data_IF_102725755313
#
_entry.id   IF_102725755313
#
_cell.length_a   1.000
_cell.length_b   1.000
_cell.length_c   1.000
_cell.angle_alpha   90.00
_cell.angle_beta   90.00
_cell.angle_gamma   90.00
#
_symmetry.space_group_name_H-M   'P 1'
#
loop_
_entity.id
_entity.type
_entity.pdbx_description
1 polymer ?
#
# COMPACT_ATOMS: atom_id res chain seq x y z
N UNK A 1 -18.32 -2.98 -3.56
CA UNK A 1 -17.93 -4.37 -2.63
C UNK A 1 -16.82 -4.55 -1.70
N UNK A 2 -16.67 -4.97 -0.72
CA UNK A 2 -15.88 -5.18 0.06
C UNK A 2 -14.21 -6.03 -0.85
N UNK A 3 -13.15 -5.97 -0.61
CA UNK A 3 -12.35 -7.14 -1.15
C UNK A 3 -12.16 -8.50 -0.62
N UNK A 4 -12.50 -8.82 0.37
CA UNK A 4 -12.98 -10.16 1.01
C UNK A 4 -13.36 -10.71 0.08
N UNK A 5 -14.69 -10.41 0.15
CA UNK A 5 -16.01 -10.79 -0.89
C UNK A 5 -15.74 -11.01 -2.22
N UNK A 6 -14.75 -9.89 -3.26
CA UNK A 6 -14.48 -10.35 -4.63
C UNK A 6 -13.16 -11.92 -4.15
N UNK A 7 -12.33 -12.00 -2.85
CA UNK A 7 -11.28 -12.88 -2.88
C UNK A 7 -12.30 -14.42 -2.78
N UNK A 8 -13.19 -14.00 -1.63
CA UNK A 8 -14.36 -15.71 -1.46
C UNK A 8 -14.68 -15.61 -2.86
N UNK A 9 -15.72 -14.80 -3.25
CA UNK A 9 -16.20 -14.89 -4.82
C UNK A 9 -15.09 -15.98 -6.20
N UNK A 10 -13.95 -15.59 -5.76
CA UNK A 10 -13.06 -16.01 -6.91
C UNK A 10 -12.29 -17.44 -6.39
N UNK A 11 -12.17 -17.67 -4.92
CA UNK A 11 -11.97 -19.03 -4.60
C UNK A 11 -13.17 -20.13 -4.73
N UNK A 12 -14.37 -19.29 -4.40
CA UNK A 12 -15.96 -20.37 -5.01
C UNK A 12 -15.70 -20.59 -6.39
N UNK A 13 -15.49 -19.64 -7.40
CA UNK A 13 -15.47 -19.72 -8.69
C UNK A 13 -13.94 -20.46 -9.60
N UNK A 14 -13.54 -20.83 -7.75
CA UNK A 14 -11.76 -21.10 -9.04
C UNK A 14 -11.69 -20.05 -10.12
N UNK A 15 -11.33 -18.81 -10.01
CA UNK A 15 -10.91 -18.13 -11.25
C UNK A 15 -9.58 -17.02 -10.44
N UNK A 16 -9.17 -16.90 -11.12
CA UNK A 16 -7.92 -15.87 -11.11
C UNK A 16 -8.67 -14.71 -11.28
N UNK A 17 -7.89 -13.49 -10.38
CA UNK A 17 -8.35 -11.88 -10.31
C UNK A 17 -7.09 -11.37 -10.26
N UNK A 18 -6.95 -10.16 -11.09
CA UNK A 18 -6.21 -9.90 -11.08
C UNK A 18 -6.00 -7.87 -10.34
N UNK A 19 -5.59 -7.46 -9.74
CA UNK A 19 -5.82 -6.30 -9.44
C UNK A 19 -4.04 -5.53 -9.78
N UNK A 20 -4.24 -4.27 -10.04
CA UNK A 20 -3.59 -3.24 -10.47
C UNK A 20 -2.75 -2.03 -9.59
N UNK A 21 -1.80 -1.81 -9.33
CA UNK A 21 -1.38 -1.06 -8.46
C UNK A 21 -0.72 0.83 -9.17
N UNK A 22 -1.27 1.32 -8.82
CA UNK A 22 -1.17 2.84 -9.83
C UNK A 22 -0.60 3.67 -8.94
N UNK A 23 0.32 4.30 -9.33
CA UNK A 23 1.59 5.16 -8.68
C UNK A 23 0.88 6.70 -8.90
N UNK A 24 0.05 7.75 -7.98
CA UNK A 24 -0.52 8.46 -8.37
C UNK A 24 0.41 9.56 -9.02
N UNK A 25 0.45 10.61 -9.88
CA UNK A 25 0.93 11.28 -11.24
C UNK A 25 1.94 12.44 -9.85
N UNK A 26 3.03 13.09 -10.74
CA UNK A 26 3.20 14.54 -10.05
C UNK A 26 1.77 15.57 -10.12
N UNK A 27 2.22 16.54 -9.16
CA UNK A 27 1.66 17.71 -9.26
C UNK A 27 1.91 18.54 -10.43
N UNK A 28 0.84 19.12 -11.30
CA UNK A 28 1.17 19.37 -12.47
C UNK A 28 0.67 18.53 -13.82
N UNK A 29 0.45 17.19 -13.57
CA UNK A 29 -0.12 16.48 -14.27
C UNK A 29 -1.87 16.44 -14.15
N UNK A 30 -2.29 16.26 -15.23
CA UNK A 30 -3.80 15.99 -14.42
C UNK A 30 -4.76 14.83 -14.78
N UNK A 31 -5.63 14.77 -14.47
CA UNK A 31 -6.31 13.18 -14.74
C UNK A 31 -6.14 12.54 -15.89
N UNK A 32 -6.03 13.03 -16.81
CA UNK A 32 -5.93 12.23 -18.30
C UNK A 32 -4.15 11.37 -17.83
N UNK A 33 -3.63 11.91 -17.35
CA UNK A 33 -2.19 10.95 -17.12
C UNK A 33 -2.60 9.62 -16.34
N UNK A 34 -3.20 9.86 -15.16
CA UNK A 34 -3.82 8.66 -14.55
C UNK A 34 -5.11 8.06 -15.65
N UNK A 35 -5.84 8.64 -16.03
CA UNK A 35 -6.47 7.88 -17.05
C UNK A 35 -6.04 6.59 -18.04
N UNK A 36 -4.93 7.91 -18.93
CA UNK A 36 -4.52 7.14 -19.75
C UNK A 36 -3.26 6.03 -18.98
N UNK A 37 -3.07 5.87 -18.04
CA UNK A 37 -2.45 4.14 -17.65
C UNK A 37 -3.64 3.44 -17.01
N UNK A 38 -4.58 4.17 -16.91
CA UNK A 38 -5.72 2.56 -16.38
C UNK A 38 -6.19 2.00 -17.53
N UNK A 39 -6.76 3.35 -18.83
CA UNK A 39 -7.60 2.50 -19.89
C UNK A 39 -7.38 1.33 -20.27
N UNK A 40 -5.72 1.32 -20.86
CA UNK A 40 -5.52 -0.55 -21.05
C UNK A 40 -5.55 -1.40 -20.10
N UNK A 41 -5.54 -1.03 -18.87
CA UNK A 41 -5.32 -2.13 -17.71
C UNK A 41 -7.22 -2.32 -17.44
N UNK A 42 -8.26 -1.89 -18.26
CA UNK A 42 -9.40 -2.23 -17.74
C UNK A 42 -9.72 -3.07 -18.68
N UNK A 43 -9.15 -3.17 -20.21
CA UNK A 43 -9.49 -4.60 -20.99
C UNK A 43 -9.21 -6.11 -20.10
N UNK A 44 -8.38 -5.86 -19.14
CA UNK A 44 -8.11 -7.33 -18.40
C UNK A 44 -9.21 -7.76 -17.11
N UNK A 45 -9.87 -6.62 -17.16
CA UNK A 45 -11.04 -6.57 -16.31
C UNK A 45 -10.59 -6.59 -14.97
N UNK A 46 -9.88 -5.85 -14.21
CA UNK A 46 -9.30 -5.78 -13.02
C UNK A 46 -10.26 -6.00 -11.66
N UNK A 47 -9.85 -6.95 -10.80
CA UNK A 47 -10.89 -7.14 -9.42
C UNK A 47 -10.95 -5.31 -8.68
N UNK A 48 -9.99 -4.98 -8.82
CA UNK A 48 -9.67 -3.23 -8.28
C UNK A 48 -8.29 -2.81 -8.54
N UNK A 49 -8.12 -1.61 -8.29
CA UNK A 49 -7.14 -0.48 -8.28
C UNK A 49 -6.37 -0.25 -6.88
N UNK A 50 -5.49 -0.69 -6.93
CA UNK A 50 -4.49 0.30 -5.75
C UNK A 50 -4.06 1.44 -6.11
N UNK A 51 -4.30 2.19 -4.93
CA UNK A 51 -3.61 3.78 -5.45
C UNK A 51 -2.64 3.98 -4.10
N UNK A 52 -1.47 3.98 -4.33
CA UNK A 52 -0.20 4.47 -3.73
C UNK A 52 -0.45 5.44 -2.85
N UNK A 53 -0.30 5.96 -1.87
CA UNK A 53 0.23 7.11 -1.19
C UNK A 53 1.81 6.95 -1.09
N UNK A 54 2.19 8.43 -1.08
CA UNK A 54 3.38 9.32 -1.32
C UNK A 54 3.34 10.42 0.00
N UNK A 55 4.21 10.02 1.38
CA UNK A 55 4.20 11.09 2.27
C UNK A 55 4.94 12.29 1.21
N UNK A 56 4.75 13.56 2.17
CA UNK A 56 5.46 14.96 1.37
C UNK A 56 6.93 15.15 2.00
N UNK A 57 7.41 15.44 0.61
CA UNK A 57 8.81 15.84 0.65
C UNK A 57 8.97 17.00 1.37
N UNK A 58 10.43 16.88 2.12
CA UNK A 58 10.87 18.54 2.27
C UNK A 58 11.28 19.12 1.13
N UNK A 59 10.93 20.71 1.36
CA UNK A 59 11.96 21.31 0.24
C UNK A 59 12.56 22.38 1.03
N UNK A 60 14.08 22.69 1.32
CA UNK A 60 14.95 23.18 1.85
C UNK A 60 15.20 24.66 0.72
N UNK A 61 14.57 25.99 1.72
CA UNK A 61 14.94 26.87 0.35
C UNK A 61 15.81 28.05 1.53
N UNK A 62 16.69 28.38 0.74
CA UNK A 62 18.42 29.24 1.43
C UNK A 62 17.74 30.75 1.88
N UNK A 63 17.38 31.21 2.70
CA UNK A 63 17.14 32.92 2.88
C UNK A 63 18.30 33.44 2.00
N UNK A 64 18.07 34.94 1.74
CA UNK A 64 19.21 35.89 1.30
C UNK A 64 20.07 36.11 2.52
N UNK A 65 19.59 35.56 3.82
CA UNK A 65 20.65 35.95 5.39
C UNK A 65 21.33 34.24 5.40
N UNK A 66 21.31 33.85 4.68
CA UNK A 66 21.90 32.34 4.81
C UNK A 66 21.02 31.21 5.87
N UNK A 67 20.13 31.82 6.12
CA UNK A 67 19.21 30.72 6.86
C UNK A 67 17.78 30.27 5.94
N UNK A 68 17.92 28.84 6.65
CA UNK A 68 17.53 27.30 6.41
C UNK A 68 16.25 27.42 6.62
N UNK A 69 15.48 27.53 5.56
CA UNK A 69 13.55 26.90 6.03
C UNK A 69 13.52 26.01 5.46
N UNK A 70 12.54 24.58 6.25
CA UNK A 70 12.21 23.64 5.53
C UNK A 70 10.50 23.69 5.34
N UNK A 71 10.06 23.58 3.94
CA UNK A 71 8.92 23.22 3.65
C UNK A 71 8.03 22.26 3.77
N UNK A 72 6.93 21.65 4.30
CA UNK A 72 6.42 20.26 3.85
C UNK A 72 5.97 20.75 2.00
N UNK A 73 5.80 19.62 1.65
CA UNK A 73 5.41 19.89 0.10
C UNK A 73 4.83 18.57 -0.55
N UNK A 74 3.37 18.76 -0.60
CA UNK A 74 3.23 17.35 -1.74
C UNK A 74 3.70 17.74 -2.85
N UNK A 75 4.23 16.23 -3.81
CA UNK A 75 4.57 16.06 -4.96
C UNK A 75 3.53 15.61 -6.03
N UNK A 76 2.55 15.22 -5.10
CA UNK A 76 1.56 14.04 -5.61
C UNK A 76 0.17 14.20 -5.18
N UNK A 77 -0.70 14.18 -5.88
CA UNK A 77 -2.40 14.31 -5.16
C UNK A 77 -2.89 13.45 -3.91
N UNK A 78 -3.32 13.42 -2.87
CA UNK A 78 -3.97 12.27 -2.11
C UNK A 78 -4.61 11.27 -2.63
N UNK A 79 -4.62 10.05 -1.76
CA UNK A 79 -4.81 8.75 -2.55
C UNK A 79 -6.82 8.57 -2.53
N UNK A 80 -7.26 9.72 -1.35
CA UNK A 80 -8.44 10.03 -1.64
C UNK A 80 -9.75 10.28 -2.83
N UNK A 81 -9.08 11.46 -3.38
CA UNK A 81 -9.46 12.30 -4.19
C UNK A 81 -9.09 11.45 -5.85
N UNK A 82 -7.81 10.86 -6.07
CA UNK A 82 -7.72 10.04 -7.23
C UNK A 82 -8.20 8.78 -7.19
N UNK A 83 -8.74 8.36 -5.84
CA UNK A 83 -9.75 6.99 -5.72
C UNK A 83 -10.96 7.06 -6.01
N UNK A 84 -11.38 8.26 -5.80
CA UNK A 84 -12.79 8.78 -6.55
C UNK A 84 -12.74 8.69 -7.55
N UNK A 85 -11.89 9.63 -8.19
CA UNK A 85 -12.14 9.89 -9.68
C UNK A 85 -12.35 8.80 -10.31
N UNK A 86 -11.48 7.75 -10.58
CA UNK A 86 -10.95 6.54 -10.76
C UNK A 86 -12.34 5.66 -10.59
N UNK A 87 -12.85 5.90 -9.38
CA UNK A 87 -14.51 4.65 -8.94
C UNK A 87 -15.33 5.39 -9.51
N UNK A 88 -15.59 6.61 -9.68
CA UNK A 88 -16.42 7.14 -10.83
C UNK A 88 -16.73 7.04 -12.23
N UNK A 89 -15.16 6.96 -12.87
CA UNK A 89 -14.99 6.95 -14.20
C UNK A 89 -15.50 5.18 -14.60
N UNK A 90 -14.78 4.04 -14.42
CA UNK A 90 -14.51 3.13 -14.41
C UNK A 90 -15.57 2.00 -13.76
N UNK A 91 -16.20 2.91 -12.63
CA UNK A 91 -17.03 1.50 -11.66
C UNK A 91 -16.29 0.08 -11.35
N UNK A 92 -15.05 0.82 -11.06
CA UNK A 92 -14.41 -0.35 -10.61
C UNK A 92 -13.65 -0.24 -8.94
N UNK A 93 -14.12 -1.11 -8.25
CA UNK A 93 -13.43 -1.01 -6.56
C UNK A 93 -12.05 -0.60 -6.39
N UNK A 94 -11.57 0.11 -5.52
CA UNK A 94 -10.58 1.02 -5.73
C UNK A 94 -10.13 1.30 -4.19
N UNK A 95 -8.39 0.90 -3.56
CA UNK A 95 -8.10 0.45 -2.74
C UNK A 95 -7.21 1.71 -2.49
N UNK A 96 -7.84 2.76 -1.51
CA UNK A 96 -6.23 3.67 -1.44
C UNK A 96 -5.78 2.81 -0.35
N UNK A 97 -4.32 3.64 -0.80
CA UNK A 97 -3.53 3.51 0.35
C UNK A 97 -3.56 4.58 1.87
N UNK A 98 -3.40 3.98 3.27
CA UNK A 98 -3.35 5.10 4.10
C UNK A 98 -2.29 5.04 4.75
N UNK A 99 -1.34 5.73 5.22
CA UNK A 99 0.19 5.77 5.77
C UNK A 99 -0.17 6.48 7.29
N UNK A 100 0.85 5.90 7.80
CA UNK A 100 1.05 6.43 9.21
C UNK A 100 1.51 7.78 9.32
N UNK A 101 2.66 7.74 8.02
CA UNK A 101 3.48 8.95 7.82
C UNK A 101 3.05 10.40 7.35
N UNK A 102 3.62 11.15 8.57
CA UNK A 102 2.92 12.65 8.27
C UNK A 102 1.58 12.68 8.87
N UNK A 103 0.81 12.04 9.32
CA UNK A 103 -0.54 12.50 9.77
C UNK A 103 -1.10 12.36 11.20
N UNK A 104 -1.62 12.83 11.92
CA UNK A 104 -2.29 12.80 13.32
C UNK A 104 -3.30 12.02 12.81
N UNK A 105 -3.46 11.95 14.63
CA UNK A 105 -4.62 10.39 14.23
C UNK A 105 -5.98 11.36 13.72
N UNK A 106 -6.57 12.33 14.03
CA UNK A 106 -7.24 13.28 13.50
C UNK A 106 -7.34 13.56 12.11
N UNK A 107 -6.15 13.71 11.44
CA UNK A 107 -5.88 13.56 9.48
C UNK A 107 -7.01 12.19 8.96
N UNK A 108 -6.11 11.39 10.05
CA UNK A 108 -6.68 9.92 9.45
C UNK A 108 -7.71 9.95 9.38
N UNK A 109 -8.93 10.28 10.67
CA UNK A 109 -10.22 10.22 10.77
C UNK A 109 -10.59 10.79 9.55
N UNK A 110 -10.69 11.81 9.73
CA UNK A 110 -10.97 12.76 8.49
C UNK A 110 -11.03 12.51 7.46
N UNK A 111 -9.87 11.73 6.62
CA UNK A 111 -9.68 10.76 5.66
C UNK A 111 -10.42 9.79 5.46
N UNK A 112 -10.91 9.26 6.61
CA UNK A 112 -11.71 7.87 6.59
C UNK A 112 -13.22 8.73 6.39
N UNK A 113 -13.53 9.74 7.17
CA UNK A 113 -14.83 9.95 7.48
C UNK A 113 -15.15 10.73 5.46
N UNK A 114 -13.74 10.97 4.58
CA UNK A 114 -14.40 11.92 3.09
C UNK A 114 -14.40 10.26 2.16
N UNK A 115 -13.45 9.33 2.75
CA UNK A 115 -13.15 7.89 2.02
C UNK A 115 -14.97 7.14 2.41
N UNK A 116 -15.79 7.36 3.60
CA UNK A 116 -16.87 6.92 3.59
C UNK A 116 -17.85 7.20 2.99
N UNK A 117 -18.06 8.49 3.15
CA UNK A 117 -18.78 9.57 1.73
C UNK A 117 -18.65 9.86 0.81
N UNK A 118 -17.57 8.93 0.03
CA UNK A 118 -17.07 8.69 -1.48
C UNK A 118 -17.44 7.35 -1.68
N UNK A 119 -18.10 6.86 -0.48
CA UNK A 119 -18.45 5.04 -0.71
C UNK A 119 -16.71 4.01 -1.55
N UNK A 120 -15.78 4.78 -0.40
CA UNK A 120 -14.30 3.95 -0.55
C UNK A 120 -13.95 3.30 0.88
N UNK A 121 -14.77 1.96 0.44
CA UNK A 121 -14.68 1.32 1.87
C UNK A 121 -14.10 0.30 1.71
N UNK A 122 -12.38 0.26 0.90
CA UNK A 122 -11.62 -0.67 0.68
C UNK A 122 -10.59 0.08 1.18
N UNK A 123 -9.62 -0.25 1.92
CA UNK A 123 -8.14 0.48 2.51
C UNK A 123 -7.27 -0.62 2.69
N UNK A 124 -5.78 -0.24 2.22
CA UNK A 124 -4.73 -0.40 2.55
C UNK A 124 -3.94 -0.25 3.28
N UNK A 125 -3.87 -0.46 4.75
CA UNK A 125 -3.49 0.62 5.82
C UNK A 125 -1.67 -0.40 5.86
N UNK A 126 -0.84 0.84 6.18
CA UNK A 126 0.30 0.97 5.75
C UNK A 126 1.11 1.98 7.13
N UNK A 127 1.99 1.61 7.70
CA UNK A 127 2.59 2.71 8.29
C UNK A 127 3.59 3.62 7.64
N UNK A 128 3.61 3.28 6.46
CA UNK A 128 4.61 4.49 5.15
C UNK A 128 6.21 4.38 5.95
N UNK A 129 7.00 4.87 4.92
CA UNK A 129 8.01 5.09 4.76
C UNK A 129 9.06 6.16 5.16
N UNK A 130 10.50 5.83 6.16
CA UNK A 130 10.99 7.35 6.79
C UNK A 130 11.24 8.34 6.02
N UNK A 131 11.00 9.98 5.88
CA UNK A 131 11.53 10.55 4.66
C UNK A 131 13.01 10.44 4.58
N UNK A 132 13.41 10.68 3.86
CA UNK A 132 14.96 10.49 2.88
C UNK A 132 16.15 11.64 3.89
N UNK A 133 15.40 11.85 4.78
CA UNK A 133 16.62 12.91 5.85
C UNK A 133 16.32 12.37 7.06
N UNK A 134 15.11 11.21 7.26
CA UNK A 134 15.41 10.63 8.52
C UNK A 134 15.94 9.52 8.42
N UNK A 135 16.56 8.78 9.75
CA UNK A 135 17.44 8.07 10.03
C UNK A 135 16.59 6.31 10.35
N UNK A 136 15.46 6.94 10.86
CA UNK A 136 14.37 5.61 10.82
C UNK A 136 12.87 6.27 10.83
N UNK A 137 11.64 5.61 11.03
CA UNK A 137 10.56 6.05 10.80
C UNK A 137 10.59 6.87 11.93
N UNK A 138 9.41 8.50 12.19
CA UNK A 138 9.53 8.89 13.28
C UNK A 138 7.48 9.36 13.12
N UNK A 139 7.35 8.75 14.27
CA UNK A 139 5.42 9.23 13.74
C UNK A 139 5.37 10.30 13.91
N UNK A 140 4.24 11.19 13.17
CA UNK A 140 3.72 12.54 13.24
C UNK A 140 3.20 12.57 14.78
N UNK A 141 3.27 14.26 15.05
CA UNK A 141 3.04 14.29 16.57
C UNK A 141 1.55 13.79 16.94
N UNK A 142 1.09 12.84 17.66
CA UNK A 142 -0.67 12.26 17.63
C UNK A 142 -0.82 11.47 16.64
N UNK A 143 0.13 11.12 15.92
CA UNK A 143 -0.22 9.96 14.83
C UNK A 143 0.31 8.73 15.08
N UNK A 144 0.19 7.61 14.67
CA UNK A 144 0.33 6.26 14.77
C UNK A 144 1.69 6.10 14.76
N UNK A 145 2.22 4.99 15.48
CA UNK A 145 3.84 4.83 15.44
C UNK A 145 3.78 3.29 14.83
N UNK A 146 2.79 2.41 14.15
CA UNK A 146 2.67 1.10 13.64
C UNK A 146 1.30 1.28 12.78
N UNK A 147 1.64 0.24 11.89
CA UNK A 147 0.35 -0.05 11.26
C UNK A 147 -0.98 -0.81 11.93
N UNK A 148 -0.13 -1.23 12.68
CA UNK A 148 -1.73 -2.21 13.73
C UNK A 148 -2.44 -1.24 14.86
N UNK A 149 -1.80 0.09 14.94
CA UNK A 149 -2.34 1.13 15.78
C UNK A 149 -3.35 1.97 14.33
N UNK A 150 -3.29 1.83 13.29
CA UNK A 150 -3.98 2.45 12.38
C UNK A 150 -4.93 1.41 11.99
N UNK A 151 -5.23 0.10 11.70
CA UNK A 151 -5.86 -0.94 12.04
C UNK A 151 -6.85 -0.69 12.94
N UNK A 152 -6.71 -0.55 14.33
CA UNK A 152 -7.35 -0.11 15.66
C UNK A 152 -8.17 0.99 15.29
N UNK A 153 -7.85 2.04 14.34
CA UNK A 153 -8.70 3.43 14.51
C UNK A 153 -9.48 3.17 13.69
N UNK A 154 -9.02 2.35 12.45
CA UNK A 154 -9.99 1.89 11.44
C UNK A 154 -11.30 1.18 11.70
N UNK A 155 -11.05 0.19 12.78
CA UNK A 155 -12.31 -0.74 13.01
C UNK A 155 -12.92 0.13 13.98
N UNK A 156 -12.39 0.72 14.79
CA UNK A 156 -12.96 1.63 15.71
C UNK A 156 -14.01 2.29 15.53
N UNK A 157 -13.65 3.22 13.83
CA UNK A 157 -15.09 3.59 13.07
C UNK A 157 -16.14 2.74 12.88
N UNK A 158 -15.51 1.76 11.97
CA UNK A 158 -16.38 0.92 11.64
C UNK A 158 -17.31 0.03 13.11
N UNK A 159 -17.09 0.25 14.29
CA UNK A 159 -17.52 0.17 15.45
C UNK A 159 -18.67 1.34 15.87
N UNK A 160 -18.55 2.84 15.02
CA UNK A 160 -19.18 3.86 15.74
C UNK A 160 -18.17 4.75 16.14
N UNK A 161 -16.91 4.09 16.95
CA UNK A 161 -15.73 4.94 17.85
C UNK A 161 -15.29 6.15 17.56
N UNK A 162 -15.28 7.65 17.62
CA UNK A 162 -14.53 8.35 16.97
C UNK A 162 -13.76 8.76 18.08
N UNK A 163 -12.42 9.09 17.66
CA UNK A 163 -11.53 10.25 18.66
C UNK A 163 -11.87 11.08 19.36
N UNK A 164 -13.04 11.93 19.89
CA UNK A 164 -13.61 12.50 20.28
C UNK A 164 -14.84 12.14 21.36
N UNK A 165 -15.06 10.76 20.90
CA UNK A 165 -16.14 9.85 21.91
C UNK A 165 -16.96 9.20 20.71
N UNK A 166 -18.14 8.54 21.58
CA UNK A 166 -19.18 7.72 20.59
C UNK A 166 -20.09 9.27 19.96
N UNK A 167 -20.17 8.54 18.86
CA UNK A 167 -21.71 9.85 18.51
C UNK A 167 -22.75 8.93 18.78
N UNK A 168 -23.86 9.21 19.14
CA UNK A 168 -25.40 8.73 19.03
C UNK A 168 -26.05 8.74 17.52
N UNK A 169 -26.67 7.53 17.43
CA UNK A 169 -26.83 7.20 16.33
C UNK A 169 -26.13 7.20 15.32
N UNK A 170 -24.48 6.92 15.21
CA UNK A 170 -24.05 7.03 14.35
C UNK A 170 -23.85 6.15 12.93
N UNK A 171 -23.60 6.14 11.76
CA UNK A 171 -23.61 5.80 10.58
C UNK A 171 -21.82 4.72 11.11
N UNK A 172 -22.29 3.72 10.88
CA UNK A 172 -21.24 2.81 11.17
C UNK A 172 -20.18 2.60 9.88
N UNK A 173 -19.33 2.51 9.74
CA UNK A 173 -18.66 2.26 8.43
C UNK A 173 -18.14 1.01 7.91
N UNK A 174 -18.03 0.58 7.28
CA UNK A 174 -17.47 -0.83 6.51
C UNK A 174 -16.38 -0.72 5.95
N UNK A 175 -15.11 -0.56 6.33
CA UNK A 175 -13.70 0.04 5.97
C UNK A 175 -13.39 -2.10 5.88
N UNK A 176 -13.27 -2.62 4.95
CA UNK A 176 -12.01 -3.78 4.88
C UNK A 176 -10.82 -3.43 4.82
N UNK A 177 -9.56 -4.28 5.44
CA UNK A 177 -8.65 -3.53 5.77
C UNK A 177 -7.27 -4.26 4.88
N UNK A 178 -6.64 -4.06 4.33
CA UNK A 178 -5.47 -4.58 4.07
C UNK A 178 -4.07 -4.20 4.82
N UNK A 179 -3.57 -5.62 5.18
CA UNK A 179 -2.36 -4.75 5.38
C UNK A 179 -1.13 -5.56 4.36
N UNK A 180 0.13 -4.84 4.78
CA UNK A 180 1.39 -5.66 3.84
C UNK A 180 2.05 -6.53 4.96
N UNK A 181 2.55 -7.72 4.10
CA UNK A 181 3.14 -8.45 4.41
C UNK A 181 4.50 -8.58 3.57
N UNK A 182 5.79 -9.39 3.99
CA UNK A 182 6.91 -9.20 3.90
C UNK A 182 7.46 -11.13 3.67
N UNK A 183 7.26 -11.60 2.15
CA UNK A 183 7.56 -12.62 2.28
C UNK A 183 9.54 -13.19 2.70
N UNK A 184 9.88 -12.58 2.55
CA UNK A 184 11.38 -12.09 2.62
C UNK A 184 11.57 -11.56 4.72
N UNK A 185 11.62 -10.75 4.35
CA UNK A 185 11.54 -10.12 5.77
C UNK A 185 11.59 -8.59 5.61
N UNK A 186 10.74 -7.42 6.31
CA UNK A 186 10.80 -6.25 6.55
C UNK A 186 12.15 -5.98 6.97
N UNK A 187 12.47 -4.77 6.16
CA UNK A 187 14.05 -4.73 6.40
C UNK A 187 14.32 -3.97 7.77
N UNK A 188 13.56 -3.91 8.70
CA UNK A 188 13.94 -2.91 9.86
C UNK A 188 13.70 -4.05 10.96
N UNK A 189 13.03 -5.10 11.09
CA UNK A 189 12.80 -6.00 11.71
C UNK A 189 13.51 -6.93 11.62
N UNK A 190 14.01 -7.20 12.71
CA UNK A 190 15.22 -7.99 13.66
C UNK A 190 15.59 -9.62 12.95
N UNK A 191 14.45 -9.90 12.82
CA UNK A 191 14.66 -11.70 12.02
C UNK A 191 13.21 -11.44 11.58
N UNK A 192 12.68 -13.01 10.35
CA UNK A 192 11.38 -13.27 10.17
C UNK A 192 10.25 -13.43 11.30
N UNK A 193 11.02 -14.44 12.41
CA UNK A 193 9.96 -14.54 13.71
C UNK A 193 9.16 -13.12 14.26
N UNK A 194 10.12 -12.55 14.23
CA UNK A 194 9.55 -10.75 14.67
C UNK A 194 8.57 -9.82 13.74
N UNK A 195 8.91 -10.54 12.22
CA UNK A 195 8.31 -9.40 11.29
C UNK A 195 6.95 -10.43 11.23
N UNK A 196 6.93 -11.51 11.45
CA UNK A 196 5.86 -12.40 11.34
C UNK A 196 5.00 -12.37 12.93
N UNK A 197 5.73 -11.75 13.77
CA UNK A 197 4.97 -11.64 15.00
C UNK A 197 3.74 -10.18 15.07
N UNK A 198 4.96 -8.97 14.25
CA UNK A 198 4.21 -8.03 13.69
C UNK A 198 3.18 -8.12 12.74
N UNK A 199 3.29 -8.53 11.77
CA UNK A 199 2.17 -9.20 10.74
C UNK A 199 1.14 -9.86 11.54
N UNK A 200 0.72 -10.69 12.66
CA UNK A 200 0.16 -10.99 13.27
C UNK A 200 -0.97 -9.83 14.24
N UNK A 201 -0.01 -8.81 14.71
CA UNK A 201 -0.91 -8.34 15.42
C UNK A 201 -1.20 -7.09 14.79
N UNK A 202 -0.93 -7.08 13.60
CA UNK A 202 -2.43 -6.22 12.16
C UNK A 202 -3.10 -6.96 12.23
N UNK A 203 -3.25 -8.71 12.05
CA UNK A 203 -4.38 -9.19 11.82
C UNK A 203 -5.19 -9.25 13.33
N UNK A 204 -4.29 -9.48 14.48
CA UNK A 204 -5.32 -9.24 15.61
C UNK A 204 -5.55 -8.30 15.83
N UNK A 205 -5.21 -7.15 15.04
CA UNK A 205 -6.21 -5.47 15.26
C UNK A 205 -7.37 -5.67 14.12
N UNK A 206 -7.52 -6.44 13.17
CA UNK A 206 -8.47 -6.13 12.93
C UNK A 206 -8.56 -6.33 11.26
N UNK A 207 -7.27 -6.63 10.67
CA UNK A 207 -7.23 -6.54 9.28
C UNK A 207 -7.53 -8.00 8.43
N UNK A 208 -8.58 -7.50 7.23
CA UNK A 208 -8.98 -8.38 6.70
C UNK A 208 -8.40 -9.28 5.41
N UNK A 209 -7.47 -8.97 5.02
CA UNK A 209 -6.57 -9.66 4.06
C UNK A 209 -5.06 -8.69 4.23
N UNK A 210 -3.92 -9.58 3.51
CA UNK A 210 -3.11 -9.35 3.43
C UNK A 210 -2.36 -9.05 2.11
N UNK A 211 -1.56 -8.14 1.68
CA UNK A 211 -1.13 -7.98 0.28
C UNK A 211 0.56 -8.17 0.43
N UNK A 212 1.67 -8.72 -0.03
CA UNK A 212 2.63 -9.08 0.04
C UNK A 212 3.74 -7.78 -0.36
N UNK A 213 4.94 -7.22 0.21
CA UNK A 213 5.61 -7.09 -0.80
C UNK A 213 5.99 -8.11 -1.77
N UNK A 214 6.65 -7.50 -3.11
CA UNK A 214 7.17 -7.67 -4.39
C UNK A 214 7.94 -9.18 -4.16
N UNK A 215 8.34 -10.47 -4.69
CA UNK A 215 9.15 -10.92 -4.68
C UNK A 215 8.97 -11.77 -5.93
N UNK A 216 10.89 -12.60 -6.20
CA UNK A 216 11.26 -13.13 -7.68
C UNK A 216 11.23 -14.57 -7.00
N UNK A 217 11.28 -15.04 -6.03
CA UNK A 217 11.13 -16.86 -6.17
C UNK A 217 10.18 -17.25 -5.46
N UNK A 218 9.64 -17.78 -5.83
CA UNK A 218 8.17 -18.35 -5.73
C UNK A 218 8.38 -19.14 -3.97
N UNK A 219 9.29 -19.67 -4.01
CA UNK A 219 9.75 -20.26 -2.85
C UNK A 219 9.55 -19.46 -1.08
N UNK A 220 9.92 -18.37 -1.78
CA UNK A 220 9.81 -17.37 -0.46
C UNK A 220 7.83 -16.94 -0.29
N UNK A 221 7.13 -16.93 -1.09
CA UNK A 221 6.13 -16.64 -1.01
C UNK A 221 5.30 -17.86 -0.72
N UNK A 222 5.47 -19.37 -0.45
CA UNK A 222 4.81 -20.39 -0.12
C UNK A 222 5.48 -20.72 1.35
N UNK A 223 7.08 -20.45 1.48
CA UNK A 223 7.16 -20.75 3.19
C UNK A 223 6.95 -19.72 4.20
N UNK A 224 6.55 -18.03 3.03
CA UNK A 224 5.94 -17.53 4.05
C UNK A 224 4.32 -17.40 4.44
N UNK A 225 3.47 -17.88 3.78
CA UNK A 225 2.32 -18.52 3.85
C UNK A 225 2.11 -19.60 4.83
N UNK A 226 3.06 -20.69 4.81
CA UNK A 226 3.55 -21.70 5.80
C UNK A 226 3.42 -20.93 6.71
N UNK A 227 4.59 -20.40 7.10
CA UNK A 227 4.88 -20.11 8.16
C UNK A 227 3.63 -18.92 9.23
N UNK A 228 2.97 -18.10 8.16
CA UNK A 228 1.66 -17.58 8.52
C UNK A 228 0.46 -18.59 9.11
N UNK A 229 0.39 -19.46 8.14
CA UNK A 229 -1.06 -20.16 8.64
C UNK A 229 -0.10 -21.03 9.84
N UNK A 230 1.00 -21.60 10.10
CA UNK A 230 1.41 -21.92 11.25
C UNK A 230 1.19 -21.08 12.85
N UNK A 231 1.21 -19.59 12.50
CA UNK A 231 1.18 -18.88 13.41
C UNK A 231 -0.91 -18.83 13.59
N UNK A 232 -1.17 -18.89 13.01
CA UNK A 232 -2.81 -18.80 13.49
C UNK A 232 -3.28 -17.74 12.57
N UNK A 233 -2.22 -17.19 11.09
CA UNK A 233 -3.18 -15.99 10.33
C UNK A 233 -3.85 -17.18 9.54
N UNK A 234 -4.95 -16.79 9.35
CA UNK A 234 -6.05 -17.13 8.64
C UNK A 234 -6.30 -16.84 7.52
N UNK A 235 -6.84 -14.84 7.38
CA UNK A 235 -6.92 -14.40 6.74
C UNK A 235 -6.30 -14.51 5.29
N UNK A 236 -6.88 -14.01 3.96
CA UNK A 236 -6.46 -13.97 2.97
C UNK A 236 -5.17 -13.49 2.67
N UNK A 237 -3.86 -14.36 1.89
CA UNK A 237 -3.12 -13.72 1.59
C UNK A 237 -3.06 -13.53 0.18
N UNK A 238 -2.30 -12.01 -0.48
CA UNK A 238 -2.44 -11.66 -1.81
C UNK A 238 -0.99 -11.34 -2.24
N UNK A 239 -0.33 -12.10 -3.16
CA UNK A 239 1.05 -11.89 -4.08
C UNK A 239 0.99 -10.65 -4.81
N UNK A 240 2.00 -9.97 -3.75
CA UNK A 240 2.20 -8.80 -4.71
C UNK A 240 3.54 -9.37 -5.76
N UNK A 241 3.28 -8.54 -7.04
CA UNK A 241 3.85 -9.06 -8.40
C UNK A 241 4.39 -7.91 -8.99
N UNK A 242 5.42 -7.73 -9.07
CA UNK A 242 6.19 -6.98 -10.23
C UNK A 242 7.09 -7.51 -10.91
N UNK A 243 6.61 -7.28 -12.66
CA UNK A 243 7.18 -7.55 -13.77
C UNK A 243 9.47 -6.55 -13.70
N UNK A 244 9.39 -7.15 -13.86
CA UNK A 244 11.29 -6.62 -14.02
C UNK A 244 11.13 -5.70 -15.74
N UNK A 245 11.25 -4.60 -15.94
CA UNK A 245 10.96 -3.68 -17.45
C UNK A 245 12.20 -3.39 -17.88
N UNK A 246 13.26 -3.02 -17.05
CA UNK A 246 14.42 -2.32 -17.28
C UNK A 246 15.43 -3.24 -16.34
N UNK A 247 16.97 -3.44 -17.18
CA UNK A 247 18.24 -3.28 -16.29
C UNK A 247 18.59 -3.18 -14.69
N UNK A 248 17.81 -1.22 -14.56
CA UNK A 248 17.90 -1.02 -14.05
C UNK A 248 17.41 -1.41 -12.41
N UNK A 249 16.35 -2.32 -12.84
CA UNK A 249 15.23 -2.67 -12.10
C UNK A 249 16.59 -3.88 -10.96
N UNK A 250 17.61 -4.22 -11.44
CA UNK A 250 18.13 -5.38 -10.75
C UNK A 250 19.30 -4.65 -9.54
N UNK A 251 18.82 -3.33 -9.56
CA UNK A 251 19.96 -2.44 -8.62
C UNK A 251 18.92 -1.91 -7.58
N UNK A 252 17.37 -0.91 -8.26
CA UNK A 252 16.83 -0.80 -7.74
C UNK A 252 15.64 -1.23 -6.80
N UNK A 253 15.57 -2.23 -7.32
CA UNK A 253 14.62 -3.17 -6.56
C UNK A 253 14.69 -3.60 -5.31
N UNK A 254 16.25 -4.63 -5.51
CA UNK A 254 17.02 -5.09 -3.82
C UNK A 254 17.54 -4.15 -2.61
N UNK A 255 18.14 -2.66 -3.39
CA UNK A 255 18.24 -1.40 -2.75
C UNK A 255 16.91 -0.96 -2.37
N UNK A 256 15.98 -0.79 -2.65
CA UNK A 256 14.93 0.05 -2.38
C UNK A 256 13.77 -0.84 -1.23
N UNK A 257 13.95 -1.96 -1.67
CA UNK A 257 12.56 -2.90 -1.24
C UNK A 257 12.89 -3.87 -0.01
N UNK A 258 14.51 -4.63 -0.68
CA UNK A 258 15.29 -5.51 0.01
C UNK A 258 14.58 -7.00 0.48
N UNK A 259 14.73 -6.73 -1.09
CA UNK A 259 13.96 -8.31 -1.92
C UNK A 259 15.27 -8.96 -3.03
N UNK A 260 15.23 -9.88 -2.58
CA UNK A 260 16.21 -10.77 -3.23
C UNK A 260 16.14 -11.20 -5.04
N UNK A 261 16.87 -10.98 -5.74
CA UNK A 261 16.79 -11.60 -7.16
C UNK A 261 17.40 -13.03 -7.49
N UNK A 262 16.48 -14.07 -7.80
CA UNK A 262 17.77 -15.02 -8.14
C UNK A 262 18.57 -14.74 -9.08
N UNK A 263 19.96 -15.77 -9.08
CA UNK A 263 21.19 -15.53 -9.92
C UNK A 263 20.33 -15.70 -11.16
N UNK A 264 19.68 -16.44 -12.26
CA UNK A 264 19.28 -17.24 -13.46
C UNK A 264 18.38 -15.62 -13.62
N UNK A 265 17.55 -15.23 -13.10
CA UNK A 265 16.89 -14.24 -13.45
C UNK A 265 17.99 -12.70 -13.70
N UNK A 266 18.92 -12.97 -13.19
CA UNK A 266 19.82 -11.83 -12.86
C UNK A 266 20.41 -11.83 -13.95
N UNK A 267 21.15 -12.48 -14.39
CA UNK A 267 21.44 -13.23 -15.81
C UNK A 267 20.99 -12.81 -16.82
N UNK A 268 19.60 -13.62 -16.64
CA UNK A 268 18.68 -13.67 -17.90
C UNK A 268 18.44 -12.05 -18.21
N UNK A 269 18.26 -11.17 -17.46
CA UNK A 269 18.01 -10.15 -17.71
C UNK A 269 19.42 -8.68 -17.95
N UNK A 270 20.30 -9.46 -17.65
CA UNK A 270 21.68 -8.78 -18.00
C UNK A 270 21.65 -8.95 -19.26
N UNK A 271 21.56 -9.94 -19.82
CA UNK A 271 21.87 -10.47 -21.47
C UNK A 271 20.63 -9.81 -22.24
N UNK A 272 19.75 -8.92 -21.75
CA UNK A 272 19.07 -8.62 -22.59
C UNK A 272 19.38 -6.72 -22.93
N UNK A 273 20.66 -6.62 -22.48
CA UNK A 273 21.78 -5.53 -22.38
C UNK A 273 20.42 -4.24 -22.26
N UNK A 274 20.49 -3.58 -23.07
CA UNK A 274 19.42 -1.81 -22.69
C UNK A 274 17.81 -1.88 -23.86
N UNK A 275 18.02 -3.14 -24.00
CA UNK A 275 16.75 -4.22 -24.40
C UNK A 275 15.84 -4.06 -23.51
N UNK A 276 14.92 -2.91 -23.78
CA UNK A 276 13.96 -3.21 -22.37
C UNK A 276 12.54 -3.96 -22.76
N UNK A 277 12.53 -4.08 -24.27
CA UNK A 277 11.50 -5.31 -24.87
C UNK A 277 11.96 -6.56 -23.88
N UNK A 278 12.91 -6.97 -24.60
CA UNK A 278 13.56 -8.24 -24.09
C UNK A 278 13.56 -8.75 -23.04
N UNK A 279 13.78 -7.56 -21.90
CA UNK A 279 13.41 -7.48 -20.75
C UNK A 279 12.44 -7.91 -19.77
N UNK A 280 11.41 -7.48 -20.87
CA UNK A 280 9.94 -8.04 -20.16
C UNK A 280 9.18 -9.21 -20.65
N UNK A 281 10.38 -9.86 -21.84
CA UNK A 281 9.71 -11.27 -22.30
C UNK A 281 10.11 -12.34 -21.34
#
# INVERSE_FOLDING_TARGET
MNITDLIQGAVASRTTRFAFELLPPLKGDGTRSVFGAIDPLMDFNPAYINVTFHREALKEDIRPDGSREWHIMRRRPGTVGISAAIRRKYDVEVVPHLICGGWSKYDIEDSLIDMDFLGLHNVLALRGDKRQNEPRFVPYAQGHAHAADLVRQIQAMNRGEFIDGEVEECHHSKFSVGVAGYPEKHFEAANAQSDLQYLKEKVDAGADYIVTQMFFDNSKYFDFVERCRKAGITVPIIPGIKPISTPKHLEILPRTFSVSLPEELVKAVRACGEDTQAARE
#
